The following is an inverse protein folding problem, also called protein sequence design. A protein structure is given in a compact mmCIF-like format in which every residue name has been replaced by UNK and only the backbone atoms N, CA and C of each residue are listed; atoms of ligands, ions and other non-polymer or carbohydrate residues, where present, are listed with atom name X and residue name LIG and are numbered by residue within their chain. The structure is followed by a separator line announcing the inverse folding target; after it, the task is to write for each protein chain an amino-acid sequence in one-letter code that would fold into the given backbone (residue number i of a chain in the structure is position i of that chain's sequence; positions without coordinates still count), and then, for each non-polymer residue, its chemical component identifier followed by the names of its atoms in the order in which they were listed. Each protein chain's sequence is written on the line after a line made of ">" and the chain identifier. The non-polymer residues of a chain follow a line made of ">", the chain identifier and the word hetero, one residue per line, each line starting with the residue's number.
data_IF_267310419082
#
_entry.id   IF_267310419082
#
_cell.length_a   1.000
_cell.length_b   1.000
_cell.length_c   1.000
_cell.angle_alpha   90.00
_cell.angle_beta   90.00
_cell.angle_gamma   90.00
#
_symmetry.space_group_name_H-M   'P 1'
#
loop_
_entity.id
_entity.type
_entity.pdbx_description
1 polymer ?
#
# COMPACT_ATOMS: atom_id res chain seq x y z
N UNK A 1 -11.66 2.48 -6.22
CA UNK A 1 -12.71 2.11 -6.99
C UNK A 1 -12.84 0.59 -6.79
N UNK A 2 -14.31 0.41 -6.44
CA UNK A 2 -14.99 -0.79 -6.51
C UNK A 2 -15.59 -1.65 -8.12
N UNK A 3 -15.58 -2.93 -8.19
CA UNK A 3 -16.06 -3.46 -9.45
C UNK A 3 -16.85 -4.04 -9.29
N UNK A 4 -18.07 -4.06 -9.61
CA UNK A 4 -19.20 -4.86 -9.33
C UNK A 4 -19.64 -5.80 -10.55
N UNK A 5 -19.61 -6.84 -10.19
CA UNK A 5 -19.78 -7.74 -11.35
C UNK A 5 -21.26 -8.94 -11.13
N UNK A 6 -22.03 -8.22 -11.59
CA UNK A 6 -23.44 -9.33 -11.77
C UNK A 6 -24.49 -9.39 -12.76
N UNK A 7 -24.96 -10.47 -12.76
CA UNK A 7 -26.00 -11.03 -13.73
C UNK A 7 -27.14 -10.30 -13.10
N UNK A 8 -27.69 -10.25 -11.93
CA UNK A 8 -28.55 -9.61 -11.00
C UNK A 8 -29.19 -8.13 -11.24
N UNK A 9 -30.84 -8.27 -11.80
CA UNK A 9 -31.12 -6.74 -12.26
C UNK A 9 -30.88 -6.19 -11.19
N UNK A 10 -31.02 -6.21 -10.25
CA UNK A 10 -30.65 -5.25 -9.17
C UNK A 10 -29.65 -4.25 -8.88
N UNK A 11 -28.63 -4.98 -10.25
CA UNK A 11 -27.01 -4.40 -10.01
C UNK A 11 -26.77 -2.78 -9.68
N UNK A 12 -27.73 -2.04 -10.87
CA UNK A 12 -27.92 -0.55 -10.87
C UNK A 12 -28.10 -0.14 -9.61
N UNK A 13 -28.79 -0.62 -8.96
CA UNK A 13 -29.43 -0.47 -7.44
C UNK A 13 -28.43 -0.42 -6.30
N UNK A 14 -27.38 -1.87 -6.81
CA UNK A 14 -26.38 -1.88 -5.36
C UNK A 14 -25.36 -1.45 -6.08
N UNK A 15 -25.10 -0.68 -7.52
CA UNK A 15 -23.63 0.16 -7.40
C UNK A 15 -24.28 1.54 -7.12
N UNK A 16 -25.60 1.94 -6.88
CA UNK A 16 -26.08 3.38 -6.52
C UNK A 16 -25.20 3.15 -4.90
N UNK A 17 -26.38 2.28 -4.20
CA UNK A 17 -26.05 1.83 -2.73
C UNK A 17 -24.78 1.85 -2.23
N UNK A 18 -23.85 1.34 -3.39
CA UNK A 18 -22.32 0.76 -2.97
C UNK A 18 -21.91 2.08 -3.15
N UNK A 19 -22.24 2.79 -3.95
CA UNK A 19 -21.26 4.34 -4.00
C UNK A 19 -21.37 5.69 -3.40
N UNK A 20 -22.94 5.40 -3.08
CA UNK A 20 -23.31 6.28 -1.62
C UNK A 20 -22.91 6.30 -0.32
N UNK A 21 -22.64 4.77 -0.15
CA UNK A 21 -22.29 4.29 1.07
C UNK A 21 -20.57 3.96 1.39
N UNK A 22 -19.68 4.04 0.49
CA UNK A 22 -18.22 4.17 0.46
C UNK A 22 -17.82 4.95 0.08
N UNK A 23 -18.33 6.20 -1.03
CA UNK A 23 -17.51 7.54 -1.68
C UNK A 23 -16.85 7.14 -2.67
N UNK A 24 -16.70 5.63 -2.61
CA UNK A 24 -16.06 5.25 -4.11
C UNK A 24 -16.73 4.69 -5.07
N UNK A 25 -16.12 5.25 -6.15
CA UNK A 25 -16.76 4.72 -7.59
C UNK A 25 -16.68 3.45 -7.88
N UNK A 26 -18.09 3.20 -8.34
CA UNK A 26 -18.32 1.83 -9.02
C UNK A 26 -18.76 1.69 -10.18
N UNK A 27 -18.06 0.66 -10.45
CA UNK A 27 -17.97 -0.08 -11.89
C UNK A 27 -18.93 -1.20 -12.23
N UNK A 28 -19.77 -0.97 -13.21
CA UNK A 28 -20.84 -2.32 -13.00
C UNK A 28 -20.48 -3.17 -14.02
N UNK A 29 -20.41 -4.28 -13.93
CA UNK A 29 -20.25 -5.19 -15.04
C UNK A 29 -21.05 -6.42 -15.14
N UNK A 30 -22.13 -6.41 -15.94
CA UNK A 30 -23.38 -7.69 -16.21
C UNK A 30 -23.26 -8.60 -16.74
N UNK A 31 -21.71 -9.05 -17.03
CA UNK A 31 -21.25 -10.32 -17.94
C UNK A 31 -20.14 -10.88 -17.18
N UNK A 32 -19.54 -12.16 -17.15
CA UNK A 32 -18.28 -12.62 -17.43
C UNK A 32 -17.75 -12.89 -18.46
N UNK A 33 -18.07 -12.63 -19.90
CA UNK A 33 -17.77 -12.74 -20.83
C UNK A 33 -16.63 -11.92 -21.19
N UNK A 34 -15.74 -12.84 -21.26
CA UNK A 34 -14.28 -12.26 -21.42
C UNK A 34 -13.78 -11.19 -22.58
N UNK A 35 -14.68 -11.27 -23.38
CA UNK A 35 -14.63 -9.93 -24.56
C UNK A 35 -14.68 -8.39 -24.31
N UNK A 36 -15.91 -8.49 -23.12
CA UNK A 36 -16.11 -7.02 -22.62
C UNK A 36 -15.22 -7.08 -21.32
N UNK A 37 -14.70 -7.49 -20.71
CA UNK A 37 -13.79 -7.45 -19.66
C UNK A 37 -12.90 -7.16 -19.93
N UNK A 38 -12.23 -7.85 -21.30
CA UNK A 38 -10.49 -7.27 -21.79
C UNK A 38 -10.71 -6.08 -21.89
N UNK A 39 -11.44 -5.29 -22.79
CA UNK A 39 -11.79 -4.25 -23.00
C UNK A 39 -11.88 -3.04 -21.86
N UNK A 40 -12.35 -3.40 -20.94
CA UNK A 40 -12.80 -2.10 -19.47
C UNK A 40 -11.32 -2.42 -18.84
N UNK A 41 -11.10 -3.83 -18.85
CA UNK A 41 -9.83 -4.29 -18.08
C UNK A 41 -8.68 -3.06 -17.93
N UNK A 42 -8.07 -3.33 -19.41
CA UNK A 42 -7.14 -2.40 -19.85
C UNK A 42 -7.18 -0.88 -19.48
N UNK A 43 -8.62 0.03 -19.53
CA UNK A 43 -8.58 0.67 -19.41
C UNK A 43 -9.01 1.26 -17.38
N UNK A 44 -8.90 0.32 -16.50
CA UNK A 44 -9.38 -0.35 -15.40
C UNK A 44 -7.97 -0.38 -14.36
N UNK A 45 -6.60 -0.94 -15.03
CA UNK A 45 -6.07 -1.74 -14.73
C UNK A 45 -5.17 -0.80 -13.85
N UNK A 46 -5.01 -1.29 -12.09
CA UNK A 46 -4.68 -0.54 -11.64
C UNK A 46 -5.59 0.09 -10.41
N UNK A 47 -6.55 0.64 -10.62
CA UNK A 47 -7.81 1.16 -9.95
C UNK A 47 -8.32 0.72 -9.07
N UNK A 48 -8.55 -0.70 -9.54
CA UNK A 48 -9.66 -1.23 -8.93
C UNK A 48 -9.09 -1.86 -7.56
N UNK A 49 -9.34 -1.55 -6.58
CA UNK A 49 -9.37 -1.92 -4.93
C UNK A 49 -10.16 -3.14 -4.19
N UNK A 50 -11.53 -3.70 -4.86
CA UNK A 50 -12.68 -4.55 -4.20
C UNK A 50 -13.16 -4.92 -5.65
N UNK A 51 -13.41 -6.06 -5.72
CA UNK A 51 -13.64 -7.03 -6.82
C UNK A 51 -15.75 -7.55 -5.81
N UNK A 52 -16.70 -7.33 -6.46
CA UNK A 52 -17.67 -7.72 -5.38
C UNK A 52 -18.54 -8.38 -6.97
N UNK A 53 -18.57 -9.90 -6.42
CA UNK A 53 -19.17 -10.85 -7.45
C UNK A 53 -20.46 -11.81 -7.33
N UNK A 54 -20.93 -11.92 -8.16
CA UNK A 54 -22.49 -12.70 -7.59
C UNK A 54 -21.52 -14.44 -7.77
N UNK A 55 -22.10 -14.68 -6.86
CA UNK A 55 -22.09 -16.20 -6.39
C UNK A 55 -22.75 -17.00 -7.18
N UNK A 56 -23.74 -16.67 -8.03
CA UNK A 56 -24.33 -17.09 -9.09
C UNK A 56 -23.92 -17.23 -10.28
N UNK A 57 -22.64 -16.44 -10.70
CA UNK A 57 -22.09 -16.14 -12.00
C UNK A 57 -20.72 -16.96 -11.88
N UNK A 58 -20.31 -17.70 -10.47
CA UNK A 58 -19.42 -18.39 -9.82
C UNK A 58 -19.80 -19.77 -10.47
N UNK A 59 -20.75 -19.99 -9.86
CA UNK A 59 -21.39 -21.16 -9.52
C UNK A 59 -21.66 -21.37 -11.35
N UNK A 60 -22.17 -20.43 -12.02
CA UNK A 60 -22.53 -20.90 -13.62
C UNK A 60 -21.61 -21.37 -14.34
N UNK A 61 -19.97 -20.35 -14.22
CA UNK A 61 -18.91 -20.15 -15.51
C UNK A 61 -17.87 -20.20 -14.22
N UNK A 62 -17.29 -20.90 -13.53
CA UNK A 62 -16.37 -21.21 -12.53
C UNK A 62 -15.01 -20.62 -13.30
N UNK A 63 -14.88 -21.45 -14.28
CA UNK A 63 -13.16 -21.47 -14.95
C UNK A 63 -13.35 -19.54 -15.30
N UNK A 64 -14.26 -19.18 -16.20
CA UNK A 64 -14.35 -17.89 -16.39
C UNK A 64 -14.00 -16.62 -15.41
N UNK A 65 -15.09 -17.18 -14.14
CA UNK A 65 -15.08 -16.24 -12.78
C UNK A 65 -13.24 -16.28 -12.51
N UNK A 66 -12.70 -17.27 -12.58
CA UNK A 66 -11.52 -17.89 -11.89
C UNK A 66 -10.42 -16.94 -12.61
N UNK A 67 -10.80 -17.31 -13.32
CA UNK A 67 -9.54 -16.64 -14.58
C UNK A 67 -9.54 -15.09 -14.26
N UNK A 68 -10.90 -14.38 -14.35
CA UNK A 68 -10.95 -13.33 -14.25
C UNK A 68 -10.18 -12.73 -13.01
N UNK A 69 -10.57 -13.38 -11.73
CA UNK A 69 -10.09 -12.48 -10.49
C UNK A 69 -8.58 -12.71 -10.29
N UNK A 70 -8.15 -14.01 -11.17
CA UNK A 70 -6.25 -14.37 -10.89
C UNK A 70 -6.15 -12.60 -11.91
N UNK A 71 -6.87 -12.28 -13.25
CA UNK A 71 -6.16 -11.31 -13.32
C UNK A 71 -6.82 -9.96 -12.79
N UNK A 72 -7.23 -9.73 -11.87
CA UNK A 72 -7.35 -8.95 -10.71
C UNK A 72 -6.29 -8.75 -9.40
N UNK A 73 -5.03 -9.22 -9.82
CA UNK A 73 -3.95 -9.19 -8.86
C UNK A 73 -3.59 -8.71 -7.38
N UNK A 74 -4.49 -7.53 -7.50
CA UNK A 74 -4.36 -6.65 -6.53
C UNK A 74 -5.67 -6.31 -5.93
N UNK A 75 -7.06 -6.65 -6.54
CA UNK A 75 -8.04 -6.46 -5.75
C UNK A 75 -8.75 -7.48 -4.86
N UNK A 76 -8.92 -7.20 -3.50
CA UNK A 76 -9.96 -8.04 -2.31
C UNK A 76 -11.36 -8.64 -3.41
N UNK A 77 -11.36 -9.93 -3.71
CA UNK A 77 -12.41 -10.30 -3.86
C UNK A 77 -13.49 -10.26 -3.13
N UNK A 78 -14.92 -10.22 -3.49
CA UNK A 78 -16.00 -10.29 -2.32
C UNK A 78 -17.09 -11.43 -3.20
N UNK A 79 -17.65 -12.57 -2.63
CA UNK A 79 -18.65 -13.38 -3.10
C UNK A 79 -19.80 -12.99 -2.20
N UNK A 80 -21.00 -12.36 -3.03
CA UNK A 80 -22.02 -12.50 -2.47
C UNK A 80 -23.06 -12.83 -3.51
N UNK A 81 -24.19 -13.68 -2.62
CA UNK A 81 -25.32 -13.85 -3.90
C UNK A 81 -26.30 -13.11 -3.68
N UNK A 82 -26.73 -12.53 -4.67
CA UNK A 82 -27.42 -10.94 -4.48
C UNK A 82 -28.57 -11.40 -4.55
N UNK A 83 -29.27 -12.57 -4.48
CA UNK A 83 -30.70 -13.29 -4.80
C UNK A 83 -31.35 -12.73 -3.20
N UNK A 84 -30.47 -13.46 -2.48
CA UNK A 84 -30.89 -13.38 -1.53
C UNK A 84 -29.98 -12.53 -0.45
N UNK A 85 -29.52 -11.27 -0.98
CA UNK A 85 -28.71 -10.91 0.03
C UNK A 85 -29.24 -9.41 -0.20
N UNK A 86 -29.39 -9.25 1.03
CA UNK A 86 -29.96 -7.63 1.76
C UNK A 86 -28.90 -6.55 1.11
N UNK A 87 -29.36 -5.09 0.64
CA UNK A 87 -28.40 -4.48 0.46
C UNK A 87 -27.48 -4.28 1.42
N UNK A 88 -28.37 -3.74 2.49
CA UNK A 88 -26.98 -3.68 3.75
C UNK A 88 -26.50 -4.69 3.72
N UNK A 89 -25.84 -6.07 3.67
CA UNK A 89 -25.26 -6.78 4.02
C UNK A 89 -24.34 -6.92 2.46
N UNK A 90 -24.58 -6.58 1.35
CA UNK A 90 -23.82 -6.00 0.19
C UNK A 90 -22.95 -5.17 0.56
N UNK A 91 -23.74 -3.79 1.22
CA UNK A 91 -22.82 -2.81 1.53
C UNK A 91 -21.80 -2.94 2.32
N UNK A 92 -22.09 -3.53 3.49
CA UNK A 92 -21.28 -3.79 4.47
C UNK A 92 -19.72 -4.69 4.23
N UNK A 93 -20.31 -5.98 3.39
CA UNK A 93 -19.33 -6.67 3.06
C UNK A 93 -18.42 -5.88 2.39
N UNK A 94 -18.78 -5.31 1.11
CA UNK A 94 -18.00 -4.40 0.24
C UNK A 94 -17.02 -3.36 1.71
N UNK A 95 -16.85 -2.80 2.64
CA UNK A 95 -17.00 -1.71 3.59
C UNK A 95 -15.93 -2.54 3.72
N UNK A 96 -16.02 -3.73 4.74
CA UNK A 96 -15.08 -4.29 5.11
C UNK A 96 -13.92 -4.83 4.35
N UNK A 97 -14.11 -5.06 3.05
CA UNK A 97 -13.41 -5.50 2.34
C UNK A 97 -12.18 -4.30 1.92
N UNK A 98 -12.63 -2.81 1.39
CA UNK A 98 -11.81 -1.93 2.04
C UNK A 98 -11.20 -1.72 2.81
N UNK A 99 -11.84 -1.91 3.91
CA UNK A 99 -10.91 -1.46 5.07
C UNK A 99 -9.72 -2.53 5.43
N UNK A 100 -9.75 -3.65 4.72
CA UNK A 100 -8.78 -4.99 4.69
C UNK A 100 -8.15 -4.31 4.04
N UNK A 101 -8.33 -4.18 2.57
CA UNK A 101 -7.31 -3.36 1.54
C UNK A 101 -6.66 -2.64 1.82
N UNK A 102 -7.16 -1.39 2.57
CA UNK A 102 -6.50 -0.12 3.29
C UNK A 102 -5.42 -0.81 4.02
N UNK A 103 -5.88 -1.08 5.17
CA UNK A 103 -5.26 -1.95 6.52
C UNK A 103 -3.63 -2.51 5.58
N UNK A 104 -4.11 -3.57 4.54
CA UNK A 104 -3.11 -4.24 4.10
C UNK A 104 -1.89 -3.59 3.20
N UNK A 105 -2.26 -2.58 2.87
CA UNK A 105 -1.56 -1.92 1.80
C UNK A 105 -0.70 -0.79 2.77
N UNK A 106 -1.42 -0.02 3.96
CA UNK A 106 -0.91 0.59 5.20
C UNK A 106 0.65 -0.73 5.31
N UNK A 107 0.37 -1.73 6.36
CA UNK A 107 1.43 -2.46 6.36
C UNK A 107 2.54 -2.97 5.78
N UNK A 108 1.94 -2.94 4.32
CA UNK A 108 3.31 -3.16 3.31
C UNK A 108 3.79 -1.76 3.18
N UNK A 109 3.51 -1.23 3.36
CA UNK A 109 3.99 0.62 2.86
C UNK A 109 4.78 0.79 4.43
N UNK A 110 4.24 0.37 5.52
CA UNK A 110 5.02 0.27 6.88
C UNK A 110 6.75 -0.98 6.39
N UNK A 111 6.47 -1.78 6.10
CA UNK A 111 7.43 -2.92 6.31
C UNK A 111 8.31 -2.56 5.08
N UNK A 112 7.85 -2.18 3.71
CA UNK A 112 9.02 -1.53 2.91
C UNK A 112 9.51 -0.22 3.13
N UNK A 113 9.13 0.48 3.90
CA UNK A 113 10.00 1.64 4.75
C UNK A 113 11.00 1.37 5.55
N UNK A 114 10.33 0.45 6.57
CA UNK A 114 11.63 -0.56 7.14
C UNK A 114 12.82 -0.82 6.73
N UNK A 115 12.41 -1.62 6.12
CA UNK A 115 13.26 -2.25 5.09
C UNK A 115 14.19 -1.79 4.70
N UNK A 116 13.90 -0.78 3.91
CA UNK A 116 14.63 0.32 3.14
C UNK A 116 15.60 1.17 3.89
N UNK A 117 14.64 1.41 5.15
CA UNK A 117 15.36 2.35 6.42
C UNK A 117 16.60 1.51 6.99
N UNK A 118 16.48 0.19 6.66
CA UNK A 118 17.23 -1.01 7.28
C UNK A 118 18.37 -0.89 6.60
N UNK A 119 18.22 -0.83 5.49
CA UNK A 119 19.36 -1.40 4.15
C UNK A 119 20.17 0.43 4.22
N UNK A 120 19.53 1.50 4.48
CA UNK A 120 20.36 2.60 4.44
C UNK A 120 21.17 2.53 5.60
N UNK A 121 20.76 2.39 6.73
CA UNK A 121 21.27 2.20 8.30
C UNK A 121 22.76 1.40 7.79
N UNK A 122 22.48 0.65 7.21
CA UNK A 122 23.50 -0.18 6.99
C UNK A 122 24.74 -0.04 6.36
N UNK A 123 24.53 0.56 4.77
CA UNK A 123 25.22 1.22 3.83
C UNK A 123 26.05 2.34 4.64
N UNK A 124 25.22 3.38 5.55
CA UNK A 124 25.62 4.28 6.44
C UNK A 124 26.99 4.02 7.34
N UNK A 125 26.64 2.71 8.05
CA UNK A 125 27.59 2.31 8.85
C UNK A 125 28.93 1.83 7.83
N UNK A 126 28.50 1.06 6.63
CA UNK A 126 29.94 0.29 6.31
C UNK A 126 30.17 2.07 5.55
N UNK A 127 29.89 3.04 5.11
CA UNK A 127 30.77 4.15 4.39
C UNK A 127 31.38 4.55 5.91
N UNK A 128 30.80 4.67 7.42
CA UNK A 128 31.75 5.25 8.71
C UNK A 128 32.76 4.28 8.68
N UNK A 129 32.40 3.07 8.60
CA UNK A 129 33.63 1.92 9.00
C UNK A 129 34.90 2.04 8.16
N UNK A 130 34.73 2.28 6.73
CA UNK A 130 35.70 2.34 5.74
C UNK A 130 36.37 3.68 5.83
N UNK A 131 35.54 4.77 5.94
CA UNK A 131 35.79 6.09 6.08
C UNK A 131 36.81 6.37 7.66
N UNK A 132 36.63 5.20 8.55
CA UNK A 132 37.32 5.60 9.95
C UNK A 132 38.82 4.48 9.83
N UNK A 133 38.57 3.17 9.17
CA UNK A 133 39.97 2.64 8.39
C UNK A 133 40.65 3.33 7.47
N UNK A 134 40.29 4.19 6.85
CA UNK A 134 40.68 5.25 5.78
C UNK A 134 42.06 6.19 6.54
N UNK A 135 41.25 6.88 7.33
CA UNK A 135 41.54 7.87 8.18
C UNK A 135 42.80 7.20 9.21
N UNK A 136 42.90 6.17 9.47
CA UNK A 136 43.46 5.50 10.41
C UNK A 136 44.76 4.65 9.70
N UNK A 137 44.73 5.13 8.27
CA UNK A 137 45.96 4.68 7.18
C UNK A 137 47.45 5.57 7.46
N UNK A 138 48.71 4.97 7.73
CA UNK A 138 49.44 5.84 7.99
C UNK A 138 49.85 6.27 6.38
N UNK A 139 50.34 7.60 6.31
CA UNK A 139 50.82 8.26 4.80
C UNK A 139 49.72 8.76 4.03
N UNK A 140 48.64 8.99 4.26
CA UNK A 140 47.35 9.56 3.86
C UNK A 140 47.64 11.16 3.50
N UNK A 141 47.84 11.38 2.26
CA UNK A 141 48.02 12.98 1.70
C UNK A 141 47.02 13.77 2.82
N UNK A 142 47.32 14.79 3.21
CA UNK A 142 46.59 15.73 3.84
C UNK A 142 45.48 16.44 2.99
N UNK A 143 45.21 16.25 1.97
CA UNK A 143 44.01 16.55 0.85
C UNK A 143 43.59 15.69 0.94
N UNK A 144 43.37 14.06 0.88
CA UNK A 144 42.64 12.90 1.21
C UNK A 144 41.86 12.75 2.06
N UNK A 145 42.83 12.66 3.32
CA UNK A 145 42.47 12.87 4.94
C UNK A 145 41.29 13.40 4.94
N UNK A 146 41.40 14.96 4.70
CA UNK A 146 40.58 16.46 4.41
C UNK A 146 39.10 15.60 4.33
N UNK A 147 38.97 15.21 2.99
CA UNK A 147 37.98 14.57 2.44
C UNK A 147 36.96 13.22 2.89
N UNK A 148 38.41 12.59 3.03
CA UNK A 148 37.51 11.12 4.00
C UNK A 148 37.16 11.62 5.54
N UNK A 149 37.13 12.43 5.93
CA UNK A 149 36.99 13.27 7.50
C UNK A 149 35.55 13.88 6.96
N UNK A 150 35.36 14.57 5.69
CA UNK A 150 34.06 15.46 5.21
C UNK A 150 33.13 14.22 4.79
N UNK A 151 33.32 12.62 4.79
CA UNK A 151 32.93 12.02 4.20
C UNK A 151 31.29 11.32 5.75
N UNK A 152 32.74 10.96 6.42
CA UNK A 152 32.76 10.42 8.25
C UNK A 152 31.90 11.18 8.67
N UNK A 153 32.04 12.58 8.62
CA UNK A 153 30.42 13.77 9.12
C UNK A 153 29.57 13.72 8.95
N UNK A 154 29.58 13.69 7.44
CA UNK A 154 28.47 13.35 6.75
C UNK A 154 27.64 11.95 6.84
N UNK A 155 28.41 11.13 7.09
CA UNK A 155 27.51 9.61 7.32
C UNK A 155 27.09 9.87 8.63
N UNK A 156 28.13 10.44 9.39
CA UNK A 156 27.76 10.61 10.73
C UNK A 156 26.35 11.59 10.70
N UNK A 157 25.45 12.24 10.36
CA UNK A 157 24.83 13.16 10.51
C UNK A 157 23.82 12.51 9.64
N UNK A 158 23.72 11.32 8.46
CA UNK A 158 22.48 10.34 8.10
C UNK A 158 22.29 9.61 9.25
N UNK A 159 23.35 8.90 9.52
CA UNK A 159 22.92 7.83 10.44
C UNK A 159 22.24 8.44 11.80
N UNK A 160 22.40 9.72 12.29
CA UNK A 160 21.65 10.67 13.26
C UNK A 160 19.68 10.76 12.91
N UNK A 161 19.93 11.12 11.02
CA UNK A 161 18.35 11.20 10.83
C UNK A 161 17.48 10.15 10.51
N UNK A 162 18.59 9.28 10.55
CA UNK A 162 17.88 7.45 10.15
C UNK A 162 17.35 6.78 11.83
N UNK A 163 17.67 7.20 12.66
CA UNK A 163 17.76 7.20 13.99
C UNK A 163 15.80 7.23 14.35
N UNK A 164 15.01 6.68 14.69
CA UNK A 164 13.56 7.00 15.05
C UNK A 164 13.44 7.70 16.15
N UNK A 165 14.34 7.37 17.39
CA UNK A 165 14.74 8.00 18.57
C UNK A 165 14.86 9.50 18.41
N UNK A 166 15.82 10.36 17.38
CA UNK A 166 16.74 11.37 17.33
C UNK A 166 15.08 12.17 17.15
N UNK A 167 14.29 12.12 16.70
CA UNK A 167 13.09 12.93 16.37
C UNK A 167 12.20 12.80 17.79
N UNK A 168 12.09 11.93 18.92
CA UNK A 168 11.12 11.95 20.06
C UNK A 168 11.69 13.12 20.94
N UNK A 169 13.58 13.08 20.99
CA UNK A 169 14.24 13.33 21.46
C UNK A 169 13.77 15.39 21.31
N UNK A 170 13.96 15.59 20.33
CA UNK A 170 13.88 16.95 19.86
C UNK A 170 12.08 17.67 20.69
N UNK A 171 11.03 16.80 20.31
CA UNK A 171 9.79 17.02 20.72
C UNK A 171 9.65 17.45 22.24
N UNK A 172 10.22 16.75 23.12
CA UNK A 172 10.17 16.61 24.65
C UNK A 172 10.89 17.55 25.28
N UNK A 173 11.76 17.97 24.29
CA UNK A 173 12.86 19.35 24.85
C UNK A 173 12.13 20.61 24.49
N UNK A 174 11.26 20.92 23.82
CA UNK A 174 10.29 21.97 23.59
C UNK A 174 9.58 22.23 24.73
N UNK A 175 8.58 21.09 24.97
CA UNK A 175 7.04 21.21 25.59
C UNK A 175 8.06 21.30 27.38
N UNK A 176 9.09 21.10 27.87
CA UNK A 176 9.62 21.44 29.61
C UNK A 176 10.44 22.98 29.80
N UNK A 177 10.33 23.72 28.14
CA UNK A 177 10.81 25.15 28.12
C UNK A 177 9.53 26.06 28.19
N UNK A 178 8.17 25.37 28.26
CA UNK A 178 6.78 26.82 27.81
C UNK A 178 6.38 26.54 29.64
N UNK A 179 6.52 25.61 30.23
CA UNK A 179 5.99 25.27 31.68
C UNK A 179 6.92 25.95 32.50
N UNK A 180 7.88 26.70 32.42
CA UNK A 180 8.60 27.41 33.40
C UNK A 180 8.50 29.16 33.72
N UNK A 181 8.16 29.47 33.25
CA UNK A 181 7.54 30.93 33.01
C UNK A 181 6.05 31.39 33.57
#
# INVERSE_FOLDING_TARGET
>A
MILLVTGCERGEECATALQKATGEQVHLIKSTRQTQIREEKEQLQGKITVVVMDEGLLDAEPVTAQEFLDSMETAVPVFINFAISSMDRIVREARMALHRHQREQFQAMQAAESMLRGEVKDTVTGILLSSQLALETPDIPKTAQAKVQDIYELALALRARLDPDAGRMRRGKKDNVAASL
#
